data_IF_249034278856
#
_entry.id   IF_249034278856
#
_cell.length_a   1.000
_cell.length_b   1.000
_cell.length_c   1.000
_cell.angle_alpha   90.00
_cell.angle_beta   90.00
_cell.angle_gamma   90.00
#
_symmetry.space_group_name_H-M   'P 1'
#
loop_
_entity.id
_entity.type
_entity.pdbx_description
1 polymer ?
#
# COMPACT_ATOMS: atom_id res chain seq x y z
N UNK A 1 -1.32 -8.87 0.05
CA UNK A 1 -1.05 -7.80 -0.92
C UNK A 1 -0.19 -8.78 -1.80
N UNK A 2 1.10 -9.06 -1.33
CA UNK A 2 2.36 -10.18 -1.57
C UNK A 2 1.81 -11.00 -2.49
N UNK A 3 1.10 -11.77 -2.15
CA UNK A 3 0.19 -13.16 -3.08
C UNK A 3 -0.54 -12.53 -4.55
N UNK A 4 -1.09 -11.21 -4.16
CA UNK A 4 -1.82 -10.77 -5.50
C UNK A 4 -0.75 -10.27 -5.99
N UNK A 5 0.15 -9.67 -5.64
CA UNK A 5 1.34 -9.03 -6.72
C UNK A 5 1.78 -10.26 -7.99
N UNK A 6 2.40 -11.05 -6.67
CA UNK A 6 3.19 -12.35 -7.45
C UNK A 6 2.22 -13.05 -8.37
N UNK A 7 0.97 -13.57 -7.80
CA UNK A 7 0.25 -13.85 -9.08
C UNK A 7 -0.07 -13.15 -10.08
N UNK A 8 -0.80 -11.58 -10.09
CA UNK A 8 -0.77 -11.01 -11.00
C UNK A 8 0.38 -11.23 -12.27
N UNK A 9 1.82 -11.14 -11.56
CA UNK A 9 2.98 -10.98 -12.44
C UNK A 9 2.75 -12.42 -13.18
N UNK A 10 2.39 -13.43 -12.61
CA UNK A 10 2.32 -14.94 -12.90
C UNK A 10 1.19 -15.09 -14.48
N UNK A 11 0.17 -14.26 -14.22
CA UNK A 11 -0.93 -14.20 -15.27
C UNK A 11 -0.27 -13.34 -16.16
N UNK A 12 0.18 -11.99 -16.03
CA UNK A 12 0.23 -10.51 -16.82
C UNK A 12 2.04 -10.98 -17.91
N UNK A 13 2.93 -11.44 -17.38
CA UNK A 13 4.17 -12.25 -18.28
C UNK A 13 3.98 -13.40 -18.39
N UNK A 14 4.01 -13.45 -20.21
CA UNK A 14 4.11 -15.06 -20.04
C UNK A 14 5.25 -15.94 -19.71
N UNK A 15 6.59 -15.68 -19.81
CA UNK A 15 7.52 -16.33 -18.84
C UNK A 15 7.33 -16.60 -17.65
N UNK A 16 6.79 -16.12 -16.73
CA UNK A 16 5.84 -16.59 -15.97
C UNK A 16 4.82 -17.24 -15.86
N UNK A 17 4.45 -17.12 -16.96
CA UNK A 17 2.93 -18.19 -16.57
C UNK A 17 3.02 -19.77 -17.16
N UNK A 18 4.51 -19.88 -17.85
CA UNK A 18 4.89 -20.63 -18.68
C UNK A 18 5.53 -21.80 -17.20
N UNK A 19 6.57 -21.03 -16.63
CA UNK A 19 7.15 -21.66 -15.28
C UNK A 19 6.17 -22.01 -14.22
N UNK A 20 5.33 -21.39 -14.12
CA UNK A 20 4.02 -21.78 -13.04
C UNK A 20 3.22 -23.02 -13.87
N UNK A 21 3.00 -23.26 -14.99
CA UNK A 21 1.94 -23.78 -15.80
C UNK A 21 0.65 -24.26 -14.85
N UNK A 22 0.61 -23.74 -14.20
CA UNK A 22 -1.08 -23.81 -13.14
C UNK A 22 -1.81 -22.78 -13.82
N UNK A 23 -2.44 -21.95 -14.68
CA UNK A 23 -2.87 -20.75 -14.84
C UNK A 23 -4.25 -20.78 -13.75
N UNK A 24 -5.00 -21.83 -13.96
CA UNK A 24 -6.58 -21.59 -13.35
C UNK A 24 -6.09 -21.74 -11.77
N UNK A 25 -5.55 -22.59 -11.21
CA UNK A 25 -4.81 -22.39 -10.00
C UNK A 25 -4.36 -20.81 -9.49
N UNK A 26 -3.57 -20.49 -10.31
CA UNK A 26 -3.29 -19.38 -9.87
C UNK A 26 -4.31 -17.94 -9.94
N UNK A 27 -5.02 -17.88 -11.31
CA UNK A 27 -6.31 -17.07 -10.90
C UNK A 27 -7.21 -17.75 -9.55
N UNK A 28 -7.53 -18.44 -9.48
CA UNK A 28 -8.30 -18.86 -7.95
C UNK A 28 -7.69 -18.35 -6.86
N UNK A 29 -6.64 -18.20 -6.78
CA UNK A 29 -5.84 -17.86 -5.44
C UNK A 29 -5.85 -16.57 -6.19
N UNK A 30 -5.64 -15.66 -6.69
CA UNK A 30 -5.38 -14.29 -7.18
C UNK A 30 -6.62 -14.00 -6.45
N UNK A 31 -7.66 -14.45 -7.08
CA UNK A 31 -9.15 -14.22 -7.06
C UNK A 31 -9.53 -14.03 -5.07
N UNK A 32 -8.94 -15.01 -4.37
CA UNK A 32 -9.58 -15.07 -3.01
C UNK A 32 -8.43 -14.25 -2.42
N UNK A 33 -6.75 -14.41 -2.48
CA UNK A 33 -6.48 -13.56 -1.88
C UNK A 33 -6.89 -11.50 -2.20
N UNK A 34 -7.35 -11.79 -3.60
CA UNK A 34 -7.88 -9.91 -3.88
C UNK A 34 -9.05 -9.75 -3.08
N UNK A 35 -10.00 -10.70 -2.86
CA UNK A 35 -11.22 -10.94 -1.92
C UNK A 35 -11.02 -10.59 -0.24
N UNK A 36 -9.72 -11.23 0.15
CA UNK A 36 -9.26 -11.51 1.51
C UNK A 36 -8.08 -10.13 1.99
N UNK A 37 -7.64 -9.64 0.37
CA UNK A 37 -7.12 -8.25 1.35
C UNK A 37 -7.54 -7.36 1.90
N UNK A 38 -8.72 -7.23 2.14
CA UNK A 38 -9.28 -5.74 3.10
C UNK A 38 -8.70 -6.74 4.64
N UNK A 39 -9.44 -7.76 4.88
CA UNK A 39 -9.76 -8.51 5.92
C UNK A 39 -8.77 -8.00 7.30
N UNK A 40 -7.04 -7.80 6.51
CA UNK A 40 -6.33 -7.22 8.00
C UNK A 40 -6.71 -5.87 8.86
N UNK A 41 -7.22 -4.90 7.78
CA UNK A 41 -8.03 -3.94 8.32
C UNK A 41 -8.86 -4.04 8.98
N UNK A 42 -10.17 -4.76 8.24
CA UNK A 42 -11.48 -4.60 9.06
C UNK A 42 -10.89 -5.44 10.24
N UNK A 43 -10.29 -6.21 11.01
CA UNK A 43 -9.80 -6.98 12.16
C UNK A 43 -9.42 -5.94 12.99
N UNK A 44 -8.14 -4.94 12.45
CA UNK A 44 -7.74 -3.82 12.79
C UNK A 44 -9.15 -3.16 13.38
N UNK A 45 -10.06 -2.82 13.19
CA UNK A 45 -10.60 -1.78 13.39
C UNK A 45 -11.24 -2.36 14.63
N UNK A 46 -11.38 -3.32 15.28
CA UNK A 46 -11.70 -3.72 16.46
C UNK A 46 -10.76 -3.38 17.80
N UNK A 47 -9.26 -2.69 16.97
CA UNK A 47 -8.60 -2.22 17.98
C UNK A 47 -8.39 -0.89 18.26
N UNK A 48 -8.69 -0.34 19.47
CA UNK A 48 -8.87 1.42 19.66
C UNK A 48 -7.57 1.94 19.16
N UNK A 49 -6.36 0.84 19.39
CA UNK A 49 -5.40 1.74 19.00
C UNK A 49 -5.05 1.71 17.45
N UNK A 50 -5.46 0.60 16.60
CA UNK A 50 -5.59 1.18 15.32
C UNK A 50 -6.24 1.91 14.78
N UNK A 51 -7.68 1.97 15.25
CA UNK A 51 -8.69 2.87 14.87
C UNK A 51 -7.85 4.70 15.11
N UNK A 52 -7.12 4.91 16.50
CA UNK A 52 -6.29 6.06 16.44
C UNK A 52 -5.37 6.37 15.48
N UNK A 53 -4.84 5.08 15.18
CA UNK A 53 -3.41 5.29 14.03
C UNK A 53 -3.81 6.03 12.74
N UNK A 54 -5.28 5.27 12.08
CA UNK A 54 -6.10 5.47 10.92
C UNK A 54 -6.56 6.99 10.92
N UNK A 55 -6.79 7.25 12.48
CA UNK A 55 -7.54 9.23 12.82
C UNK A 55 -5.57 9.78 12.23
N UNK A 56 -4.96 9.46 12.40
CA UNK A 56 -3.54 9.96 12.43
C UNK A 56 -2.79 9.93 10.73
N UNK A 57 -3.50 8.73 10.55
CA UNK A 57 -2.82 8.44 8.96
C UNK A 57 -3.61 9.47 7.91
N UNK A 58 -4.99 10.02 8.21
CA UNK A 58 -5.79 10.64 7.43
C UNK A 58 -5.61 11.69 8.25
N UNK A 59 -5.18 12.80 8.90
CA UNK A 59 -5.34 14.04 9.22
C UNK A 59 -3.62 14.58 8.66
N UNK A 60 -3.69 15.57 8.00
CA UNK A 60 -3.04 16.39 7.37
C UNK A 60 -2.87 17.72 7.81
N UNK A 61 -1.36 18.13 8.44
CA UNK A 61 -1.71 19.43 9.30
C UNK A 61 -0.69 20.56 8.06
N UNK A 62 -0.39 21.59 9.00
CA UNK A 62 1.01 22.49 8.31
C UNK A 62 2.15 21.99 7.99
N UNK A 63 2.50 20.79 8.84
CA UNK A 63 3.72 20.53 9.08
C UNK A 63 3.89 19.26 7.69
N UNK A 64 2.74 18.58 7.19
CA UNK A 64 2.99 17.54 6.16
C UNK A 64 3.33 18.46 4.75
N UNK A 65 2.85 19.73 4.63
CA UNK A 65 2.89 20.73 3.10
C UNK A 65 3.95 20.74 3.49
N UNK A 66 4.89 21.55 4.67
CA UNK A 66 6.41 21.70 4.70
C UNK A 66 7.14 20.46 4.01
N UNK A 67 6.68 19.35 4.66
CA UNK A 67 7.51 18.10 4.45
C UNK A 67 7.20 17.69 2.77
N UNK A 68 6.20 17.68 2.51
CA UNK A 68 6.16 17.51 0.88
C UNK A 68 6.50 18.16 -0.04
N UNK A 69 6.96 19.52 0.55
CA UNK A 69 7.63 20.76 -0.09
C UNK A 69 9.11 20.01 -0.51
N UNK A 70 9.85 19.72 1.18
CA UNK A 70 11.05 19.22 1.17
C UNK A 70 11.40 18.25 0.08
N UNK A 71 10.41 16.81 0.17
CA UNK A 71 10.43 15.80 -0.52
C UNK A 71 10.57 15.77 -2.07
N UNK A 72 9.68 16.98 -2.76
CA UNK A 72 9.66 17.65 -3.86
C UNK A 72 11.09 17.86 -4.11
N UNK A 73 11.62 19.01 -3.37
CA UNK A 73 12.75 19.86 -3.83
C UNK A 73 13.96 18.85 -3.17
N UNK A 74 13.62 17.15 -2.86
CA UNK A 74 14.84 16.41 -2.70
C UNK A 74 15.40 16.79 -1.45
N UNK A 75 15.13 17.80 -1.00
CA UNK A 75 15.93 18.43 0.43
C UNK A 75 15.89 17.78 1.78
N UNK A 76 17.04 16.69 1.97
CA UNK A 76 17.17 15.67 3.36
C UNK A 76 17.36 16.02 4.13
N UNK A 77 17.57 17.23 4.33
CA UNK A 77 17.83 17.87 5.92
C UNK A 77 16.22 17.72 7.14
N UNK A 78 16.50 16.99 7.97
CA UNK A 78 15.77 16.28 8.96
C UNK A 78 14.91 17.96 9.71
N UNK A 79 15.24 18.91 9.67
CA UNK A 79 14.93 19.85 9.80
C UNK A 79 13.64 20.78 9.26
N UNK A 80 13.74 20.33 7.83
CA UNK A 80 12.55 20.58 6.67
C UNK A 80 11.64 19.52 6.69
N UNK A 81 11.56 18.52 7.14
CA UNK A 81 10.87 17.16 6.95
C UNK A 81 10.46 16.75 8.52
N UNK A 82 9.88 18.05 9.05
CA UNK A 82 8.97 17.50 10.37
C UNK A 82 7.58 16.73 10.09
N UNK A 83 7.70 15.35 10.60
CA UNK A 83 6.82 14.64 10.91
C UNK A 83 6.17 14.12 12.66
N UNK A 84 4.57 13.93 12.50
CA UNK A 84 4.15 13.29 13.44
C UNK A 84 4.52 12.06 13.62
N UNK A 85 3.75 11.38 14.57
CA UNK A 85 3.87 9.77 14.54
C UNK A 85 4.26 8.79 12.90
N UNK A 86 3.28 9.64 11.71
CA UNK A 86 3.24 9.51 10.92
C UNK A 86 4.16 10.50 9.85
N UNK A 87 4.82 10.45 9.05
CA UNK A 87 5.24 11.93 7.94
C UNK A 87 4.65 11.79 6.83
N UNK A 88 4.30 12.98 6.24
CA UNK A 88 3.81 13.02 5.12
C UNK A 88 3.07 12.40 3.87
N UNK A 89 4.69 11.59 3.67
CA UNK A 89 4.70 10.35 2.68
C UNK A 89 4.14 9.27 2.84
N UNK A 90 4.65 8.79 4.46
CA UNK A 90 3.53 7.66 4.91
C UNK A 90 2.10 7.76 4.77
N UNK A 91 1.63 9.02 5.04
CA UNK A 91 0.27 9.37 4.87
C UNK A 91 -0.68 9.59 3.51
N UNK A 92 0.46 9.73 2.39
CA UNK A 92 -0.29 10.05 1.07
C UNK A 92 -0.04 8.33 0.40
N UNK A 93 1.24 7.71 0.80
CA UNK A 93 1.09 6.64 0.72
C UNK A 93 0.34 5.66 1.35
N UNK A 94 -0.50 5.87 2.15
CA UNK A 94 -1.57 4.92 2.81
C UNK A 94 -3.09 5.13 2.78
N UNK A 95 -3.01 6.41 2.14
CA UNK A 95 -4.25 7.27 1.53
C UNK A 95 -4.37 6.52 0.28
N UNK A 96 -2.99 6.66 -0.72
CA UNK A 96 -3.35 6.09 -2.30
C UNK A 96 -3.00 4.22 -2.06
N UNK A 97 -2.63 3.63 -1.70
CA UNK A 97 -2.53 2.29 -1.30
C UNK A 97 -4.45 1.62 -1.06
N UNK A 98 -4.59 2.26 0.03
CA UNK A 98 -6.16 2.29 0.16
C UNK A 98 -6.85 2.46 -0.95
N UNK A 99 -6.93 3.58 -1.34
CA UNK A 99 -8.12 4.00 -2.78
C UNK A 99 -7.77 2.92 -3.46
N UNK A 100 -6.49 2.47 -3.92
CA UNK A 100 -6.13 1.49 -5.20
C UNK A 100 -6.64 0.12 -4.33
N UNK A 101 -6.43 -0.66 -3.76
CA UNK A 101 -7.21 -1.13 -2.91
C UNK A 101 -8.66 -1.61 -2.76
N UNK A 102 -9.05 -0.84 -3.09
CA UNK A 102 -10.81 -0.57 -3.16
C UNK A 102 -10.88 -0.69 -4.63
N UNK A 103 -10.07 0.40 -5.65
CA UNK A 103 -10.72 0.40 -7.36
C UNK A 103 -10.18 -1.51 -7.82
N UNK A 104 -9.31 -1.40 -7.09
CA UNK A 104 -8.75 -3.00 -7.43
C UNK A 104 -10.00 -4.44 -7.07
N UNK A 105 -10.36 -4.55 -5.29
CA UNK A 105 -11.56 -5.00 -5.55
C UNK A 105 -12.32 -5.14 -6.36
N UNK A 106 -12.99 -3.48 -6.17
CA UNK A 106 -14.02 -3.07 -7.24
C UNK A 106 -13.95 -4.02 -8.63
N UNK A 107 -13.11 -3.39 -9.20
CA UNK A 107 -12.76 -4.20 -11.01
C UNK A 107 -12.38 -5.48 -10.88
N UNK A 108 -12.04 -6.16 -9.64
CA UNK A 108 -11.54 -7.74 -9.93
C UNK A 108 -12.80 -8.40 -9.92
N UNK A 109 -13.73 -8.04 -8.69
CA UNK A 109 -15.16 -8.56 -8.65
C UNK A 109 -15.94 -8.47 -10.14
N UNK A 110 -15.78 -7.19 -10.87
CA UNK A 110 -16.58 -6.91 -11.78
C UNK A 110 -15.78 -7.72 -13.06
N UNK A 111 -14.40 -8.26 -13.07
CA UNK A 111 -14.17 -9.77 -14.17
C UNK A 111 -14.56 -10.54 -13.31
N UNK A 112 -14.41 -10.85 -11.91
CA UNK A 112 -14.88 -12.28 -11.68
C UNK A 112 -16.07 -12.62 -11.98
N UNK A 113 -17.21 -12.04 -11.76
CA UNK A 113 -18.41 -12.12 -11.60
C UNK A 113 -19.35 -11.27 -12.78
N UNK A 114 -19.01 -12.10 -13.95
CA UNK A 114 -19.33 -11.56 -15.24
C UNK A 114 -20.52 -11.16 -15.50
N UNK A 115 -21.74 -12.23 -14.87
CA UNK A 115 -22.63 -11.64 -15.17
C UNK A 115 -23.11 -10.86 -14.56
N UNK A 116 -22.72 -9.78 -13.48
CA UNK A 116 -23.16 -8.65 -13.26
C UNK A 116 -22.81 -7.81 -13.64
N UNK A 117 -22.33 -7.65 -14.51
CA UNK A 117 -22.08 -6.27 -15.76
C UNK A 117 -21.65 -6.57 -16.91
N UNK A 118 -22.15 -5.46 -18.04
CA UNK A 118 -21.79 -5.46 -19.42
C UNK A 118 -20.71 -5.41 -19.52
N UNK A 119 -20.15 -5.82 -21.13
CA UNK A 119 -18.97 -6.34 -21.38
C UNK A 119 -17.83 -5.40 -21.72
N UNK A 120 -19.22 -3.86 -21.72
CA UNK A 120 -18.26 -2.36 -21.95
C UNK A 120 -17.68 -2.16 -20.50
N UNK A 121 -18.60 -2.49 -19.04
CA UNK A 121 -17.87 -2.44 -18.01
C UNK A 121 -16.88 -2.97 -17.70
N UNK A 122 -16.84 -4.84 -18.18
CA UNK A 122 -15.78 -5.48 -17.92
C UNK A 122 -14.52 -5.24 -18.93
N UNK A 123 -14.39 -4.44 -20.07
CA UNK A 123 -13.63 -4.24 -20.41
C UNK A 123 -12.64 -3.18 -19.83
N UNK A 124 -13.56 -2.21 -19.33
CA UNK A 124 -13.19 -0.96 -18.80
C UNK A 124 -12.57 -1.32 -17.25
N UNK A 125 -13.03 -2.32 -16.89
CA UNK A 125 -12.32 -3.04 -15.65
C UNK A 125 -10.89 -3.83 -16.03
N UNK A 126 -11.27 -4.56 -16.61
CA UNK A 126 -9.50 -4.82 -17.33
C UNK A 126 -8.88 -4.01 -17.06
N UNK A 127 -9.31 -3.11 -17.94
CA UNK A 127 -8.03 -1.91 -18.37
C UNK A 127 -7.89 -1.34 -17.72
N UNK A 128 -8.71 -0.86 -16.49
CA UNK A 128 -8.41 -0.02 -14.74
C UNK A 128 -7.45 -0.51 -13.98
N UNK A 129 -7.84 -2.35 -14.23
CA UNK A 129 -7.23 -3.14 -12.72
C UNK A 129 -5.62 -3.49 -13.34
N UNK A 130 -5.69 -3.81 -14.53
CA UNK A 130 -3.98 -4.16 -14.86
C UNK A 130 -2.98 -2.78 -14.57
N UNK A 131 -3.66 -1.50 -15.52
CA UNK A 131 -2.82 -0.72 -15.06
C UNK A 131 -2.44 0.09 -13.58
N UNK A 132 -3.35 0.05 -12.68
CA UNK A 132 -3.45 -0.02 -11.62
C UNK A 132 -2.83 -1.02 -11.08
N UNK A 133 -2.80 -2.67 -10.74
CA UNK A 133 -1.59 -3.32 -10.54
C UNK A 133 -0.21 -2.91 -10.86
N UNK A 134 -0.05 -2.49 -12.17
CA UNK A 134 1.34 -1.98 -12.48
C UNK A 134 1.68 -0.81 -11.91
N UNK A 135 0.71 0.14 -11.37
CA UNK A 135 1.23 1.01 -10.64
C UNK A 135 1.35 0.94 -9.32
N UNK A 136 0.77 -0.10 -8.76
CA UNK A 136 1.08 -0.64 -7.35
C UNK A 136 2.28 -1.36 -7.08
N UNK A 137 2.46 -2.20 -8.29
CA UNK A 137 3.91 -2.65 -8.45
C UNK A 137 4.79 -1.88 -8.16
N UNK A 138 5.16 -0.72 -8.91
CA UNK A 138 6.21 0.34 -9.15
C UNK A 138 5.72 0.60 -7.23
N UNK A 139 5.12 1.38 -7.25
CA UNK A 139 4.46 1.88 -5.79
C UNK A 139 5.37 1.07 -4.36
N UNK A 140 4.87 -0.17 -4.36
CA UNK A 140 5.28 -0.73 -3.19
C UNK A 140 6.59 -1.25 -3.54
N UNK A 141 7.58 -1.58 -4.64
CA UNK A 141 8.60 -1.75 -4.90
C UNK A 141 9.19 -0.27 -4.03
N UNK A 142 9.02 0.65 -4.99
CA UNK A 142 10.12 2.18 -4.29
C UNK A 142 9.48 2.32 -2.83
N UNK A 143 8.44 1.54 -2.03
CA UNK A 143 8.32 1.64 -0.72
C UNK A 143 8.92 0.25 -0.17
N UNK A 144 9.22 -0.90 -0.45
CA UNK A 144 9.76 -1.49 0.42
C UNK A 144 11.55 -1.32 0.37
N UNK A 145 12.02 -0.78 -0.98
CA UNK A 145 13.33 -0.07 -1.03
C UNK A 145 13.82 1.03 0.22
N UNK A 146 12.34 2.01 -0.10
CA UNK A 146 12.68 3.17 1.07
C UNK A 146 12.81 2.24 2.43
N UNK A 147 12.11 1.35 2.94
CA UNK A 147 12.06 0.51 4.30
C UNK A 147 13.25 -0.20 4.62
N UNK A 148 14.04 -0.49 3.03
CA UNK A 148 15.43 -1.75 3.48
C UNK A 148 16.44 -0.85 3.67
N UNK A 149 16.67 0.44 3.26
CA UNK A 149 17.58 1.81 3.56
C UNK A 149 16.96 2.17 5.20
N UNK A 150 15.58 1.82 5.83
CA UNK A 150 16.00 1.80 7.28
C UNK A 150 15.97 1.14 8.30
N UNK A 151 16.88 0.14 8.99
CA UNK A 151 16.95 -1.04 9.47
C UNK A 151 16.39 -0.68 10.38
N UNK A 152 16.36 0.58 12.07
CA UNK A 152 15.69 1.03 12.53
C UNK A 152 13.79 0.94 11.98
N UNK A 153 13.42 1.21 11.73
CA UNK A 153 12.09 1.12 11.00
C UNK A 153 11.98 0.15 10.55
N UNK A 154 12.35 -1.35 10.09
CA UNK A 154 12.23 -2.34 9.85
C UNK A 154 12.49 -3.47 11.37
N UNK A 155 12.91 -3.48 12.14
CA UNK A 155 12.85 -3.27 13.74
C UNK A 155 11.67 -2.77 14.19
N UNK A 156 11.18 -1.52 13.81
CA UNK A 156 10.14 -1.06 14.59
C UNK A 156 8.80 -2.53 14.25
N UNK A 157 9.17 -2.27 12.72
CA UNK A 157 7.98 -3.35 12.31
C UNK A 157 7.77 -4.22 12.70
N UNK A 158 8.76 -5.59 13.07
CA UNK A 158 8.78 -6.44 13.23
C UNK A 158 8.78 -6.38 15.03
N UNK A 159 9.29 -5.53 15.64
CA UNK A 159 9.03 -5.62 17.16
C UNK A 159 8.01 -5.16 18.13
N UNK A 160 7.68 -3.67 17.19
CA UNK A 160 6.79 -2.53 17.92
C UNK A 160 7.83 -1.96 18.75
N UNK A 161 9.17 -1.74 18.47
CA UNK A 161 9.42 -0.72 19.25
C UNK A 161 10.41 -0.09 18.10
N UNK A 162 10.88 0.98 18.97
CA UNK A 162 11.89 1.80 17.84
C UNK A 162 12.85 2.69 18.69
N UNK A 163 13.96 2.85 18.71
CA UNK A 163 14.86 3.79 19.84
C UNK A 163 14.18 5.06 19.69
N UNK A 164 14.69 6.23 21.09
CA UNK A 164 14.00 7.02 21.42
C UNK A 164 14.77 8.74 20.78
N UNK A 165 16.40 8.16 20.08
CA UNK A 165 16.99 8.50 19.39
C UNK A 165 16.34 8.72 17.62
N UNK A 166 16.06 7.34 17.43
CA UNK A 166 15.16 7.43 16.14
C UNK A 166 14.20 7.83 15.90
N UNK A 167 13.05 7.87 17.00
CA UNK A 167 11.90 8.35 17.23
C UNK A 167 12.10 9.97 16.91
N UNK A 168 12.86 10.72 17.77
CA UNK A 168 13.18 12.12 17.61
C UNK A 168 13.39 12.73 16.60
N UNK A 169 14.45 12.08 15.90
CA UNK A 169 15.16 12.26 14.39
C UNK A 169 13.77 12.28 13.54
N UNK A 170 13.36 11.25 13.31
CA UNK A 170 12.66 11.05 12.29
C UNK A 170 11.18 11.46 12.38
N UNK A 171 10.96 11.27 13.47
CA UNK A 171 9.29 11.81 14.20
C UNK A 171 9.26 12.98 15.11
N UNK A 172 10.02 13.95 15.07
CA UNK A 172 10.18 15.00 15.88
C UNK A 172 9.40 15.58 16.54
N UNK A 173 7.87 15.51 15.83
CA UNK A 173 6.80 16.13 16.44
C UNK A 173 5.69 14.97 16.76
N UNK A 174 6.13 13.59 16.83
CA UNK A 174 5.40 12.50 17.61
C UNK A 174 5.25 12.49 19.19
N UNK A 175 4.36 13.10 19.58
CA UNK A 175 4.68 12.39 21.30
C UNK A 175 3.96 11.16 21.86
N UNK A 176 4.54 10.06 22.68
CA UNK A 176 4.66 8.95 22.83
C UNK A 176 3.12 8.98 23.73
#
# INVERSE_FOLDING_TARGET
MAVCVATAACLYVPQLAVLVGRRELVVRVHEWAGLALPAPVLLGLVSRAFRADLGALNRFGPHDRRWLRAALRRDRRYAERPAGKFNAGQKVYTAWIAGAVLVMLGTGLMMWFTHLAPLLWRTSATFVHDWLALAVGVVLAGHIGKALGDPEARRGLRTGTVSREWAEREHPLWRP
#
